data_IF_649345100256
#
_entry.id   IF_649345100256
#
_cell.length_a   1.000
_cell.length_b   1.000
_cell.length_c   1.000
_cell.angle_alpha   90.00
_cell.angle_beta   90.00
_cell.angle_gamma   90.00
#
_symmetry.space_group_name_H-M   'P 1'
#
loop_
_entity.id
_entity.type
_entity.pdbx_description
1 polymer ?
#
# COMPACT_ATOMS: atom_id res chain seq x y z
N UNK A 1 -62.22 21.04 18.74
CA UNK A 1 -61.71 22.46 17.88
C UNK A 1 -60.25 21.67 17.84
N UNK A 2 -60.01 21.55 16.52
CA UNK A 2 -59.32 21.97 15.50
C UNK A 2 -57.98 22.09 15.99
N UNK A 3 -56.55 21.53 15.36
CA UNK A 3 -56.17 20.90 13.93
C UNK A 3 -55.40 19.82 13.78
N UNK A 4 -55.15 19.52 12.80
CA UNK A 4 -53.56 18.52 11.77
C UNK A 4 -52.71 19.51 11.52
N UNK A 5 -51.43 19.96 11.77
CA UNK A 5 -50.87 19.53 10.53
C UNK A 5 -48.95 18.93 10.65
N UNK A 6 -48.40 18.61 9.95
CA UNK A 6 -47.03 17.98 9.73
C UNK A 6 -46.16 18.63 9.73
N UNK A 7 -44.65 18.29 9.22
CA UNK A 7 -43.33 18.60 8.22
C UNK A 7 -42.22 18.25 9.30
N UNK A 8 -41.49 17.11 9.29
CA UNK A 8 -40.25 16.38 8.36
C UNK A 8 -39.27 17.39 7.85
N UNK A 9 -38.45 16.75 8.30
CA UNK A 9 -36.51 17.01 8.12
C UNK A 9 -35.51 17.49 9.67
N UNK A 10 -35.14 16.70 9.85
CA UNK A 10 -33.51 16.05 9.38
C UNK A 10 -32.68 16.67 9.98
N UNK A 11 -32.07 15.98 10.44
CA UNK A 11 -30.38 16.01 10.24
C UNK A 11 -29.76 15.17 11.05
N UNK A 12 -29.23 14.28 9.80
CA UNK A 12 -28.06 13.05 9.91
C UNK A 12 -26.76 13.49 10.70
N UNK A 13 -26.46 12.93 12.31
CA UNK A 13 -25.21 12.66 12.48
C UNK A 13 -24.21 11.86 11.95
N UNK A 14 -23.36 12.34 10.53
CA UNK A 14 -22.78 11.72 10.32
C UNK A 14 -21.60 11.45 10.80
N UNK A 15 -21.18 10.10 11.86
CA UNK A 15 -20.28 9.55 12.18
C UNK A 15 -19.32 9.28 11.43
N UNK A 16 -18.21 10.36 10.84
CA UNK A 16 -17.16 9.98 9.71
C UNK A 16 -15.95 9.33 10.73
N UNK A 17 -16.14 7.92 9.78
CA UNK A 17 -15.14 6.96 10.62
C UNK A 17 -13.89 7.24 9.53
N UNK A 18 -12.61 7.91 10.27
CA UNK A 18 -11.27 8.27 9.89
C UNK A 18 -10.44 6.81 8.88
N UNK A 19 -10.85 6.42 8.13
CA UNK A 19 -10.14 5.81 6.96
C UNK A 19 -8.96 5.82 7.34
N UNK A 20 -7.91 4.97 7.62
CA UNK A 20 -6.80 4.88 8.36
C UNK A 20 -6.33 4.98 7.09
N UNK A 21 -5.63 6.41 6.08
CA UNK A 21 -4.80 6.06 5.46
C UNK A 21 -3.68 5.10 6.23
N UNK A 22 -3.06 4.24 5.09
CA UNK A 22 -1.75 3.95 5.34
C UNK A 22 -0.77 4.72 6.23
N UNK A 23 -0.17 3.91 7.23
CA UNK A 23 0.19 4.62 8.87
C UNK A 23 1.04 5.49 8.12
N UNK A 24 1.11 6.51 8.15
CA UNK A 24 2.52 7.60 7.95
C UNK A 24 3.68 6.96 9.17
N UNK A 25 4.74 6.29 9.16
CA UNK A 25 5.73 5.75 9.85
C UNK A 25 6.08 7.12 10.56
N UNK A 26 5.68 6.90 12.26
CA UNK A 26 6.19 7.97 13.20
C UNK A 26 7.81 8.04 12.39
N UNK A 27 7.97 9.63 12.36
CA UNK A 27 9.80 9.62 12.24
C UNK A 27 10.08 9.66 14.22
N UNK A 28 10.72 8.30 13.98
CA UNK A 28 11.55 7.87 16.06
C UNK A 28 13.06 8.52 14.71
N UNK A 29 13.93 9.82 15.62
CA UNK A 29 14.93 10.01 15.36
C UNK A 29 15.17 11.14 14.13
N UNK A 30 15.40 12.31 14.64
CA UNK A 30 15.89 13.44 13.55
C UNK A 30 16.92 13.41 12.69
N UNK A 31 17.11 14.44 11.68
CA UNK A 31 18.42 14.59 11.15
C UNK A 31 18.70 13.25 10.19
N UNK A 32 17.98 12.40 9.25
CA UNK A 32 17.98 11.57 8.74
C UNK A 32 17.04 11.17 7.44
N UNK A 33 17.49 10.67 6.08
CA UNK A 33 17.75 10.49 5.66
C UNK A 33 16.30 9.16 5.43
N UNK A 34 15.14 9.47 5.48
CA UNK A 34 14.21 8.29 5.38
C UNK A 34 13.46 7.87 4.01
N UNK A 35 12.83 6.65 4.08
CA UNK A 35 11.71 6.30 2.75
C UNK A 35 11.48 5.25 3.47
N UNK A 36 9.78 4.69 2.91
CA UNK A 36 9.31 3.40 3.14
C UNK A 36 8.26 3.10 2.04
N UNK A 37 8.28 1.70 1.87
CA UNK A 37 7.02 1.36 1.08
C UNK A 37 6.93 0.10 1.10
N UNK A 38 5.59 -0.21 0.95
CA UNK A 38 5.25 -1.45 0.33
C UNK A 38 5.05 -1.86 -0.68
N UNK A 39 5.46 -2.78 -1.34
CA UNK A 39 5.39 -3.21 -2.85
C UNK A 39 5.20 -4.66 -2.75
N UNK A 40 3.91 -4.75 -3.59
CA UNK A 40 3.71 -6.49 -4.01
C UNK A 40 4.94 -7.42 -4.71
N UNK A 41 4.53 -8.63 -4.57
CA UNK A 41 5.69 -9.75 -5.23
C UNK A 41 5.62 -9.32 -6.60
N UNK A 42 6.47 -9.78 -7.70
CA UNK A 42 6.40 -9.33 -9.35
C UNK A 42 6.22 -7.74 -9.50
N UNK A 43 6.02 -6.87 -8.84
CA UNK A 43 5.21 -5.34 -9.04
C UNK A 43 6.57 -3.93 -8.54
N UNK A 44 6.26 -3.20 -9.66
CA UNK A 44 7.30 -1.93 -9.01
C UNK A 44 6.53 -0.82 -7.84
N UNK A 45 7.13 -0.11 -7.00
CA UNK A 45 6.84 0.37 -6.07
C UNK A 45 7.81 1.82 -6.28
N UNK A 46 7.28 3.17 -5.62
CA UNK A 46 8.14 4.15 -5.16
C UNK A 46 8.55 3.82 -3.80
N UNK A 47 9.69 4.27 -3.71
CA UNK A 47 10.46 5.05 -1.94
C UNK A 47 10.82 6.24 -2.20
N UNK A 48 9.67 6.83 -1.44
CA UNK A 48 9.68 8.58 -1.54
C UNK A 48 11.00 8.68 -0.27
N UNK A 49 12.44 9.10 -1.04
CA UNK A 49 13.09 9.53 -0.07
C UNK A 49 13.23 11.12 -0.04
N UNK A 50 13.20 11.43 1.68
CA UNK A 50 13.25 12.80 2.65
C UNK A 50 13.96 13.11 3.55
N UNK A 51 13.89 13.77 4.26
CA UNK A 51 14.43 14.24 5.44
C UNK A 51 15.49 15.00 5.56
N UNK A 52 16.19 15.40 4.43
CA UNK A 52 17.45 16.20 4.52
C UNK A 52 16.86 17.62 4.59
N UNK A 53 17.70 18.07 5.80
CA UNK A 53 17.43 19.64 6.39
C UNK A 53 18.57 20.39 6.66
N UNK A 54 20.06 19.62 6.24
CA UNK A 54 21.21 20.52 5.95
C UNK A 54 21.50 21.59 5.32
N UNK A 55 22.76 22.15 5.22
CA UNK A 55 22.57 23.23 4.31
C UNK A 55 22.82 22.45 2.39
N UNK A 56 22.40 23.84 1.78
CA UNK A 56 22.90 23.09 0.43
C UNK A 56 23.95 22.77 -0.15
N UNK A 57 24.42 21.86 -1.38
CA UNK A 57 25.21 20.99 -1.97
C UNK A 57 25.24 21.52 -3.15
N UNK A 58 26.41 22.08 -3.66
CA UNK A 58 26.46 22.73 -4.77
C UNK A 58 26.23 21.37 -5.61
N UNK A 59 26.68 21.82 -7.31
CA UNK A 59 26.47 20.95 -8.35
C UNK A 59 27.51 19.88 -8.39
N UNK A 60 27.30 18.29 -8.49
CA UNK A 60 27.97 17.47 -8.41
C UNK A 60 27.58 16.54 -7.21
N UNK A 61 27.17 16.85 -6.18
CA UNK A 61 26.45 16.55 -4.88
C UNK A 61 25.42 15.51 -5.19
N UNK A 62 25.48 14.30 -4.61
CA UNK A 62 24.77 12.98 -5.22
C UNK A 62 23.90 12.76 -4.01
N UNK A 63 22.76 12.03 -4.07
CA UNK A 63 21.74 11.03 -3.26
C UNK A 63 21.69 9.41 -3.79
N UNK A 64 21.91 8.58 -3.77
CA UNK A 64 22.21 7.50 -3.69
C UNK A 64 21.59 6.32 -2.62
N UNK A 65 20.53 5.58 -3.47
CA UNK A 65 19.78 4.86 -2.45
C UNK A 65 20.56 3.55 -2.86
N UNK A 66 20.77 2.67 -2.33
CA UNK A 66 20.91 1.15 -2.11
C UNK A 66 20.13 0.47 -1.88
N UNK A 67 19.41 -0.26 -3.17
CA UNK A 67 17.88 -1.24 -2.66
C UNK A 67 18.50 -2.69 -1.85
N UNK A 68 17.54 -2.64 -1.03
CA UNK A 68 17.44 -3.94 -0.08
C UNK A 68 17.20 -5.10 -1.16
N UNK A 69 18.09 -6.28 -0.60
CA UNK A 69 18.04 -7.64 -1.23
C UNK A 69 16.64 -8.26 -0.81
N UNK A 70 15.53 -9.14 -1.92
CA UNK A 70 16.12 -9.09 -3.26
C UNK A 70 15.65 -8.17 -4.33
N UNK A 71 15.31 -7.15 -3.96
CA UNK A 71 14.77 -5.85 -4.61
C UNK A 71 15.90 -5.13 -5.43
N UNK A 72 15.71 -4.61 -6.75
CA UNK A 72 16.25 -3.46 -7.43
C UNK A 72 15.51 -2.15 -7.48
N UNK A 73 16.53 -1.42 -7.87
CA UNK A 73 16.43 0.25 -8.36
C UNK A 73 16.28 -0.19 -9.91
N UNK A 74 14.75 0.40 -10.19
CA UNK A 74 14.04 0.36 -11.37
C UNK A 74 14.77 1.55 -12.33
N UNK A 75 14.10 3.05 -11.76
CA UNK A 75 13.49 3.82 -12.12
C UNK A 75 14.30 5.19 -11.27
N UNK A 76 14.52 6.15 -11.49
CA UNK A 76 14.82 7.52 -11.00
C UNK A 76 14.09 8.72 -11.37
N UNK A 77 12.79 8.53 -11.22
CA UNK A 77 11.80 9.54 -12.11
C UNK A 77 11.40 10.58 -11.66
N UNK A 78 12.25 11.41 -10.38
CA UNK A 78 11.86 13.07 -10.68
C UNK A 78 11.82 13.89 -11.36
N UNK A 79 10.94 14.59 -11.90
CA UNK A 79 10.90 15.30 -12.78
C UNK A 79 11.20 17.01 -12.71
N UNK A 80 11.92 16.85 -12.13
CA UNK A 80 13.10 18.12 -11.65
C UNK A 80 14.00 18.81 -12.30
N UNK A 81 14.13 20.06 -12.43
CA UNK A 81 15.33 20.79 -13.32
C UNK A 81 16.65 20.77 -12.03
N UNK A 82 17.23 20.92 -12.93
CA UNK A 82 19.07 20.54 -11.80
C UNK A 82 19.06 19.24 -11.22
N UNK A 83 18.58 18.41 -11.20
CA UNK A 83 18.77 16.75 -11.19
C UNK A 83 18.84 15.77 -12.30
N UNK A 84 19.65 14.83 -11.99
CA UNK A 84 20.42 14.07 -13.06
C UNK A 84 19.54 12.75 -12.49
N UNK A 85 18.87 11.74 -12.83
CA UNK A 85 18.92 10.67 -12.37
C UNK A 85 19.78 9.52 -13.22
N UNK A 86 20.20 8.88 -12.45
CA UNK A 86 20.34 7.22 -12.71
C UNK A 86 20.61 6.12 -12.49
N UNK A 87 20.42 4.88 -13.29
CA UNK A 87 20.15 3.58 -12.33
C UNK A 87 21.60 2.86 -12.15
N UNK A 88 22.22 1.94 -11.82
CA UNK A 88 23.45 1.59 -11.63
C UNK A 88 23.32 0.27 -12.05
N UNK A 89 24.29 -0.28 -13.24
CA UNK A 89 23.88 -1.87 -13.96
C UNK A 89 23.61 -2.85 -12.91
N UNK A 90 22.83 -3.62 -13.33
CA UNK A 90 22.23 -4.66 -12.04
C UNK A 90 20.76 -4.06 -11.08
N UNK A 91 20.74 -2.61 -11.49
CA UNK A 91 19.78 -1.98 -10.14
C UNK A 91 20.30 -1.90 -8.88
N UNK A 92 21.22 -2.51 -8.38
CA UNK A 92 21.77 -2.43 -6.96
C UNK A 92 21.70 -1.12 -6.09
N UNK A 93 21.48 -0.39 -6.93
CA UNK A 93 21.38 0.94 -6.55
C UNK A 93 21.08 1.99 -7.41
N UNK A 94 20.27 3.46 -7.26
CA UNK A 94 20.33 4.67 -7.75
C UNK A 94 20.66 5.89 -7.15
N UNK A 95 20.89 6.56 -8.19
CA UNK A 95 21.76 8.24 -7.44
C UNK A 95 20.67 9.18 -8.35
N UNK A 96 20.57 10.10 -8.08
CA UNK A 96 19.98 11.48 -8.25
C UNK A 96 21.25 12.53 -8.16
N UNK A 97 21.47 13.36 -8.99
CA UNK A 97 22.89 13.98 -8.70
C UNK A 97 22.49 15.51 -9.38
N UNK A 98 22.64 16.17 -8.42
CA UNK A 98 22.53 17.67 -8.65
C UNK A 98 23.22 18.87 -10.20
N UNK A 99 22.64 19.02 -10.22
CA UNK A 99 23.19 19.70 -11.83
C UNK A 99 22.74 21.19 -12.03
N UNK A 100 22.22 21.88 -10.76
CA UNK A 100 22.06 23.01 -11.05
C UNK A 100 22.64 24.34 -10.45
N UNK A 101 22.34 25.31 -10.70
CA UNK A 101 23.77 26.75 -10.55
C UNK A 101 24.15 27.00 -8.90
N UNK A 102 23.02 26.86 -8.44
CA UNK A 102 22.93 27.30 -7.03
C UNK A 102 22.37 26.15 -5.80
N UNK A 103 23.30 25.87 -4.99
CA UNK A 103 23.21 25.00 -4.19
C UNK A 103 22.17 25.50 -2.95
N UNK A 104 21.62 26.74 -3.36
CA UNK A 104 21.06 27.09 -2.52
C UNK A 104 19.40 26.58 -1.63
N UNK A 105 18.79 25.62 -2.60
CA UNK A 105 18.07 24.90 -2.46
C UNK A 105 17.95 23.59 -3.18
N UNK A 106 19.00 23.41 -3.38
CA UNK A 106 19.50 21.66 -3.34
C UNK A 106 19.13 20.74 -2.34
N UNK A 107 18.48 19.52 -2.30
CA UNK A 107 18.06 19.00 -1.63
C UNK A 107 17.23 18.86 -0.46
N UNK A 108 17.62 20.06 0.50
CA UNK A 108 16.37 20.48 1.16
C UNK A 108 15.09 20.72 1.19
N UNK A 109 14.07 19.77 2.36
CA UNK A 109 13.04 19.89 1.95
C UNK A 109 11.82 19.75 0.79
N UNK A 110 13.00 18.42 0.19
CA UNK A 110 13.01 17.84 -1.16
C UNK A 110 12.62 16.20 -1.39
N UNK A 111 10.97 15.78 -1.81
CA UNK A 111 11.10 14.32 -1.98
C UNK A 111 11.81 13.78 -2.97
N UNK A 112 12.46 12.89 -2.86
CA UNK A 112 13.18 11.97 -4.50
C UNK A 112 12.77 10.70 -4.57
N UNK A 113 12.08 10.22 -5.32
CA UNK A 113 11.23 9.13 -5.16
C UNK A 113 12.13 8.29 -6.17
N UNK A 114 12.28 6.81 -5.91
CA UNK A 114 13.33 5.77 -6.36
C UNK A 114 11.84 4.74 -7.35
N UNK A 115 12.11 4.15 -8.09
CA UNK A 115 11.47 2.89 -8.73
C UNK A 115 11.79 1.82 -7.93
N UNK A 116 11.68 1.16 -7.09
CA UNK A 116 11.86 -0.36 -7.00
C UNK A 116 11.40 -1.52 -7.28
N UNK A 117 11.86 -2.53 -8.21
CA UNK A 117 11.04 -3.71 -8.37
C UNK A 117 11.19 -5.08 -7.08
N UNK A 118 10.37 -5.24 -6.95
CA UNK A 118 10.03 -6.46 -6.16
C UNK A 118 9.86 -7.78 -6.40
N UNK A 119 10.90 -8.91 -6.56
CA UNK A 119 10.76 -10.38 -7.13
C UNK A 119 9.38 -10.78 -7.38
N UNK A 120 8.67 -11.81 -7.78
CA UNK A 120 7.45 -12.14 -7.86
C UNK A 120 7.50 -13.37 -7.00
N UNK A 121 8.69 -14.25 -6.41
CA UNK A 121 8.36 -14.93 -6.03
C UNK A 121 9.30 -14.78 -4.39
N UNK A 122 9.12 -13.42 -4.01
CA UNK A 122 9.22 -12.73 -2.97
C UNK A 122 7.69 -12.83 -2.02
N UNK A 123 7.88 -12.77 -0.85
CA UNK A 123 6.78 -13.95 0.00
C UNK A 123 6.30 -12.26 1.28
N UNK A 124 4.65 -12.12 0.84
CA UNK A 124 4.04 -11.39 1.30
C UNK A 124 4.91 -11.32 2.95
N UNK A 125 4.99 -10.14 3.33
CA UNK A 125 4.91 -9.34 4.91
C UNK A 125 6.55 -9.21 5.27
N UNK A 126 7.04 -10.10 4.24
CA UNK A 126 8.75 -10.13 4.40
C UNK A 126 9.28 -8.29 4.40
N UNK A 127 9.46 -8.29 5.49
CA UNK A 127 10.60 -6.79 5.57
C UNK A 127 12.23 -7.17 4.98
N UNK A 128 12.12 -6.21 4.20
CA UNK A 128 13.13 -6.59 2.99
C UNK A 128 14.78 -5.51 4.15
N UNK A 129 16.01 -6.32 4.14
CA UNK A 129 16.73 -6.25 5.26
C UNK A 129 18.17 -5.28 3.88
N UNK A 130 18.56 -4.48 4.55
CA UNK A 130 20.08 -3.53 4.00
C UNK A 130 19.45 -2.42 2.64
N UNK A 131 18.76 -1.71 3.05
CA UNK A 131 18.32 -0.34 2.37
C UNK A 131 19.34 0.72 2.82
N UNK A 132 19.95 1.65 2.04
CA UNK A 132 20.58 2.31 2.88
C UNK A 132 20.76 3.54 2.04
N UNK A 133 20.88 4.62 2.08
CA UNK A 133 20.75 6.24 1.81
C UNK A 133 21.94 6.99 2.04
N UNK A 134 22.50 7.32 1.13
CA UNK A 134 23.65 8.36 1.37
C UNK A 134 23.67 9.60 0.46
N UNK A 135 24.25 10.83 1.35
CA UNK A 135 24.09 11.79 0.43
C UNK A 135 25.31 12.81 0.60
N UNK A 136 26.01 13.26 -0.61
CA UNK A 136 27.65 13.26 -0.46
C UNK A 136 27.36 14.89 -1.37
N UNK A 137 28.70 15.46 -1.15
CA UNK A 137 28.93 16.40 -1.60
C UNK A 137 29.86 16.10 -3.16
N UNK A 138 30.10 16.95 -3.33
CA UNK A 138 30.96 17.10 -5.23
C UNK A 138 32.42 15.97 -5.39
N UNK A 139 32.50 16.37 -3.62
CA UNK A 139 33.84 15.37 -3.60
C UNK A 139 33.37 13.79 -3.27
N UNK A 140 32.58 13.83 -2.63
CA UNK A 140 31.91 12.19 -2.76
C UNK A 140 32.09 11.93 -1.30
N UNK A 141 32.00 13.18 -0.03
CA UNK A 141 32.12 13.17 1.29
C UNK A 141 30.71 13.00 1.45
N UNK A 142 30.58 11.98 2.50
CA UNK A 142 29.30 11.68 2.93
C UNK A 142 28.64 12.92 3.65
N UNK A 143 27.59 13.40 3.59
CA UNK A 143 27.10 14.97 4.41
C UNK A 143 25.45 14.32 5.09
N UNK A 144 25.08 13.18 4.89
CA UNK A 144 24.00 12.53 5.48
C UNK A 144 23.45 10.86 5.23
N UNK A 145 23.19 10.18 6.01
CA UNK A 145 22.82 9.02 6.06
C UNK A 145 21.69 8.63 6.39
N UNK A 146 21.13 7.42 6.05
CA UNK A 146 19.40 7.00 6.29
C UNK A 146 19.33 5.89 6.08
N UNK A 147 18.43 5.31 6.10
CA UNK A 147 18.13 4.06 5.73
C UNK A 147 16.70 4.07 5.95
N UNK A 148 16.07 2.91 4.05
CA UNK A 148 14.62 2.82 3.92
C UNK A 148 13.70 1.32 4.51
N UNK A 149 12.59 1.29 4.47
CA UNK A 149 12.16 0.47 4.97
C UNK A 149 11.21 -0.27 4.01
N UNK A 150 11.54 -1.39 3.21
CA UNK A 150 10.78 -2.24 2.03
C UNK A 150 10.17 -3.35 2.81
N UNK A 151 8.64 -3.50 2.76
CA UNK A 151 8.38 -4.69 3.05
C UNK A 151 7.46 -5.61 1.61
N UNK A 152 7.09 -6.55 1.67
CA UNK A 152 6.63 -7.14 0.27
C UNK A 152 5.03 -7.07 1.03
N UNK A 153 4.00 -6.71 0.03
CA UNK A 153 2.71 -6.74 0.17
C UNK A 153 2.32 -7.66 -0.18
N UNK A 154 1.08 -8.09 0.67
CA UNK A 154 -0.16 -9.02 0.36
C UNK A 154 -1.16 -8.34 -1.08
N UNK A 155 -1.09 -9.21 -2.19
CA UNK A 155 -1.80 -8.50 -3.53
C UNK A 155 -2.99 -8.92 -3.17
N UNK A 156 -4.04 -7.69 -3.51
CA UNK A 156 -5.45 -8.14 -3.45
C UNK A 156 -5.90 -9.75 -3.34
N UNK A 157 -7.26 -9.99 -2.95
CA UNK A 157 -8.13 -10.83 -3.05
C UNK A 157 -8.77 -10.37 -4.03
N UNK A 158 -9.53 -11.48 -4.85
CA UNK A 158 -10.81 -11.19 -5.42
C UNK A 158 -11.73 -11.85 -4.90
N UNK A 159 -13.18 -11.52 -5.39
CA UNK A 159 -14.41 -11.86 -4.80
C UNK A 159 -15.50 -11.83 -5.83
N UNK A 160 -15.35 -13.37 -6.58
CA UNK A 160 -15.71 -13.21 -8.03
C UNK A 160 -17.26 -13.84 -7.77
N UNK A 161 -17.81 -14.80 -6.79
CA UNK A 161 -18.99 -14.88 -6.50
C UNK A 161 -19.54 -14.56 -4.94
N UNK A 162 -20.85 -14.54 -4.94
CA UNK A 162 -21.72 -14.01 -5.71
C UNK A 162 -22.21 -12.68 -6.74
N UNK A 163 -22.11 -13.15 -7.75
CA UNK A 163 -22.18 -12.14 -9.00
C UNK A 163 -22.98 -10.58 -8.69
N UNK A 164 -22.39 -9.65 -8.45
CA UNK A 164 -23.27 -8.73 -7.83
C UNK A 164 -24.55 -8.31 -8.36
N UNK A 165 -25.60 -7.53 -7.81
CA UNK A 165 -26.55 -7.89 -8.23
C UNK A 165 -27.66 -8.82 -8.55
N UNK A 166 -27.14 -9.84 -8.46
CA UNK A 166 -28.26 -11.11 -7.99
C UNK A 166 -28.41 -11.49 -6.92
N UNK A 167 -30.18 -11.82 -6.67
CA UNK A 167 -30.99 -12.45 -6.04
C UNK A 167 -30.54 -13.33 -5.52
N UNK A 168 -29.95 -13.71 -4.12
CA UNK A 168 -29.64 -15.18 -3.35
C UNK A 168 -30.23 -15.39 -2.46
N UNK A 169 -29.60 -17.02 -2.25
CA UNK A 169 -30.61 -17.59 -1.28
C UNK A 169 -29.77 -17.00 -0.01
N UNK A 170 -30.28 -17.12 1.27
CA UNK A 170 -29.37 -17.20 2.62
C UNK A 170 -28.22 -17.55 3.05
N UNK A 171 -27.78 -18.57 1.67
CA UNK A 171 -26.30 -19.43 2.36
C UNK A 171 -25.70 -18.87 0.85
N UNK A 172 -25.08 -18.11 0.42
CA UNK A 172 -24.58 -18.08 -1.04
C UNK A 172 -22.98 -18.77 -1.08
N UNK A 173 -22.76 -19.23 -1.89
CA UNK A 173 -21.30 -19.91 -1.74
C UNK A 173 -20.47 -18.43 -2.12
N UNK A 174 -19.79 -18.34 -1.15
CA UNK A 174 -18.41 -16.91 -1.57
C UNK A 174 -17.33 -17.71 -2.47
N UNK A 175 -16.90 -17.09 -3.41
CA UNK A 175 -15.06 -17.88 -4.12
C UNK A 175 -14.58 -16.65 -4.67
N UNK A 176 -13.30 -17.16 -4.73
CA UNK A 176 -12.39 -16.10 -5.99
C UNK A 176 -11.12 -16.99 -5.66
N UNK A 177 -10.36 -15.88 -5.84
CA UNK A 177 -8.87 -15.96 -5.79
C UNK A 177 -8.23 -15.17 -4.49
N UNK A 178 -6.53 -15.85 -3.96
CA UNK A 178 -5.80 -14.71 -3.06
C UNK A 178 -4.30 -15.26 -3.34
N UNK A 179 -3.46 -14.95 -2.56
CA UNK A 179 -2.16 -15.34 -2.69
C UNK A 179 -2.38 -16.90 -2.01
N UNK A 180 -1.97 -17.39 -2.51
CA UNK A 180 -1.28 -18.68 -2.42
C UNK A 180 -0.97 -19.38 -0.58
N UNK A 181 -1.88 -20.48 0.18
CA UNK A 181 -2.20 -20.22 1.60
C UNK A 181 -2.41 -19.04 2.71
N UNK A 182 -2.76 -17.84 2.08
CA UNK A 182 -3.11 -16.92 2.69
C UNK A 182 -4.95 -16.93 3.11
N UNK A 183 -5.09 -16.59 4.37
CA UNK A 183 -6.39 -17.07 5.55
C UNK A 183 -7.09 -15.96 4.91
N UNK A 184 -8.68 -16.37 4.37
CA UNK A 184 -9.09 -15.47 3.69
C UNK A 184 -10.46 -15.41 4.25
N UNK A 185 -11.12 -13.90 4.99
CA UNK A 185 -12.35 -13.65 5.27
C UNK A 185 -13.04 -12.86 4.65
N UNK A 186 -14.65 -13.54 4.48
CA UNK A 186 -15.56 -12.67 3.92
C UNK A 186 -16.50 -12.32 5.11
N UNK A 187 -17.12 -10.59 4.59
CA UNK A 187 -17.03 -9.83 5.60
C UNK A 187 -18.47 -9.13 5.29
N UNK A 188 -19.90 -9.04 6.08
CA UNK A 188 -20.63 -8.06 5.24
C UNK A 188 -20.47 -6.82 5.60
N UNK A 189 -21.33 -5.60 5.84
CA UNK A 189 -21.15 -4.24 5.53
C UNK A 189 -21.46 -4.50 6.95
N UNK A 190 -21.66 -4.43 7.50
CA UNK A 190 -21.59 -4.47 9.20
C UNK A 190 -20.04 -4.76 9.61
N UNK A 191 -19.40 -5.26 8.75
CA UNK A 191 -18.11 -6.43 9.64
C UNK A 191 -18.10 -7.58 10.36
N UNK A 192 -19.11 -8.24 9.99
CA UNK A 192 -19.54 -9.63 10.90
C UNK A 192 -18.63 -10.68 9.71
N UNK A 193 -17.70 -11.36 10.56
CA UNK A 193 -17.36 -12.86 9.19
C UNK A 193 -18.59 -13.50 8.99
N UNK A 194 -18.70 -13.87 8.01
CA UNK A 194 -20.13 -14.48 6.94
C UNK A 194 -19.21 -15.69 7.03
N UNK A 195 -18.04 -16.05 6.68
CA UNK A 195 -17.37 -17.34 6.53
C UNK A 195 -15.94 -16.95 6.11
N UNK A 196 -15.19 -17.63 6.59
CA UNK A 196 -13.52 -18.04 6.21
C UNK A 196 -12.83 -19.39 6.10
N UNK A 197 -11.90 -19.35 5.16
CA UNK A 197 -11.07 -20.48 4.72
C UNK A 197 -9.83 -20.07 4.76
N UNK A 198 -8.80 -21.17 3.59
CA UNK A 198 -7.73 -21.16 3.25
C UNK A 198 -7.40 -21.18 1.43
N UNK A 199 -6.61 -20.16 1.17
CA UNK A 199 -6.27 -20.63 -0.25
C UNK A 199 -5.93 -21.37 -0.60
N UNK A 200 -6.19 -22.13 -1.85
CA UNK A 200 -5.47 -23.68 -1.88
C UNK A 200 -4.12 -22.93 -2.71
N UNK A 201 -3.03 -23.93 -2.87
CA UNK A 201 -1.73 -23.76 -3.39
C UNK A 201 -1.61 -22.93 -5.06
N UNK A 202 -2.90 -23.24 -5.89
CA UNK A 202 -3.22 -21.90 -6.51
C UNK A 202 -3.90 -20.98 -6.60
N UNK A 203 -4.52 -20.28 -5.66
CA UNK A 203 -4.86 -19.72 -5.34
C UNK A 203 -6.26 -19.51 -4.68
N UNK A 204 -6.79 -20.45 -5.50
CA UNK A 204 -8.20 -20.67 -5.38
C UNK A 204 -9.27 -20.54 -3.80
N UNK A 205 -9.93 -19.70 -3.89
CA UNK A 205 -10.92 -20.30 -2.14
C UNK A 205 -12.15 -20.47 -2.44
N UNK A 206 -12.83 -21.02 -1.90
CA UNK A 206 -14.48 -20.98 -1.63
C UNK A 206 -14.68 -20.88 -0.38
N UNK A 207 -16.13 -20.34 0.56
CA UNK A 207 -16.65 -20.72 1.43
C UNK A 207 -17.84 -20.42 1.51
N UNK A 208 -18.74 -21.32 2.63
CA UNK A 208 -20.78 -21.11 2.69
C UNK A 208 -20.54 -20.27 4.02
N UNK A 209 -21.38 -19.03 3.87
CA UNK A 209 -22.13 -18.88 5.41
C UNK A 209 -22.09 -20.05 6.39
N UNK A 210 -21.57 -19.59 7.59
CA UNK A 210 -21.85 -21.01 8.47
C UNK A 210 -23.43 -20.74 9.36
N UNK A 211 -23.89 -19.03 9.23
CA UNK A 211 -25.34 -18.77 9.72
C UNK A 211 -26.11 -18.17 8.54
N UNK A 212 -27.37 -18.53 8.12
CA UNK A 212 -27.77 -17.53 7.06
C UNK A 212 -27.70 -16.40 7.23
N UNK A 213 -27.32 -15.81 6.45
CA UNK A 213 -27.50 -13.94 5.80
C UNK A 213 -28.49 -13.75 6.05
N UNK A 214 -29.19 -11.92 6.79
CA UNK A 214 -30.20 -11.34 6.75
C UNK A 214 -30.83 -11.05 5.29
N UNK A 215 -31.97 -11.03 5.50
CA UNK A 215 -32.23 -11.00 4.17
C UNK A 215 -32.63 -9.26 3.93
N UNK A 216 -32.75 -9.00 2.87
CA UNK A 216 -32.32 -8.11 1.64
C UNK A 216 -31.25 -7.30 1.28
N UNK A 217 -30.94 -6.13 1.08
CA UNK A 217 -29.88 -5.31 0.32
C UNK A 217 -28.55 -5.64 0.99
N UNK A 218 -27.34 -5.79 1.04
CA UNK A 218 -25.87 -5.91 1.67
C UNK A 218 -24.68 -5.77 0.60
N UNK A 219 -23.68 -5.87 1.40
CA UNK A 219 -22.28 -5.96 0.76
C UNK A 219 -21.85 -7.16 1.32
N UNK A 220 -20.77 -7.89 0.28
CA UNK A 220 -20.16 -8.48 1.35
C UNK A 220 -18.30 -7.68 0.61
N UNK A 221 -17.21 -8.79 1.21
CA UNK A 221 -15.75 -7.84 1.11
C UNK A 221 -15.02 -9.24 1.49
N UNK A 222 -14.32 -9.69 0.87
CA UNK A 222 -12.68 -10.71 1.59
C UNK A 222 -11.67 -9.89 1.67
N UNK A 223 -11.26 -10.05 3.25
CA UNK A 223 -10.05 -9.96 3.22
C UNK A 223 -9.11 -10.80 3.62
N UNK A 224 -7.65 -10.71 2.89
CA UNK A 224 -7.11 -12.03 2.99
C UNK A 224 -5.49 -11.10 3.93
N UNK A 225 -5.54 -12.51 4.37
CA UNK A 225 -4.11 -12.34 5.46
C UNK A 225 -2.95 -13.15 5.58
N UNK A 226 -2.29 -12.53 5.64
CA UNK A 226 -0.97 -13.72 5.60
C UNK A 226 0.62 -13.12 6.41
N UNK A 227 1.01 -13.62 7.03
CA UNK A 227 2.30 -12.80 7.56
C UNK A 227 2.18 -11.93 8.14
N UNK A 228 1.16 -11.49 8.89
CA UNK A 228 0.81 -9.89 9.48
C UNK A 228 0.39 -9.15 8.90
N UNK A 229 0.74 -9.12 7.12
CA UNK A 229 -0.14 -8.44 6.65
C UNK A 229 -1.34 -8.67 5.75
N UNK A 230 -2.14 -7.46 5.39
CA UNK A 230 -3.29 -8.02 5.05
C UNK A 230 -3.89 -7.08 3.80
N UNK A 231 -4.62 -7.55 3.05
CA UNK A 231 -5.43 -6.95 1.43
C UNK A 231 -6.69 -7.01 1.68
N UNK A 232 -7.51 -6.15 1.17
CA UNK A 232 -8.86 -6.77 0.69
C UNK A 232 -9.61 -6.61 -0.78
N UNK A 233 -10.37 -7.44 -1.67
CA UNK A 233 -11.26 -7.38 -2.21
C UNK A 233 -11.97 -5.99 -2.32
N UNK A 234 -12.16 -5.94 -4.05
CA UNK A 234 -13.47 -4.93 -3.79
C UNK A 234 -14.50 -5.49 -3.15
N UNK A 235 -15.85 -4.81 -2.74
CA UNK A 235 -17.35 -5.36 -2.70
C UNK A 235 -17.86 -5.28 -3.26
N UNK A 236 -18.52 -6.35 -3.28
CA UNK A 236 -20.07 -6.83 -4.13
C UNK A 236 -21.10 -6.50 -3.35
N UNK A 237 -22.05 -6.06 -4.40
CA UNK A 237 -23.71 -5.84 -3.80
C UNK A 237 -24.33 -7.10 -4.18
N UNK A 238 -25.32 -7.47 -2.94
CA UNK A 238 -26.14 -8.68 -3.14
C UNK A 238 -27.26 -8.38 -2.35
N UNK A 239 -28.43 -9.19 -2.53
CA UNK A 239 -29.53 -9.55 -1.94
C UNK A 239 -30.16 -10.76 -1.72
N UNK A 240 -30.72 -10.57 -0.43
CA UNK A 240 -30.15 -11.88 0.13
C UNK A 240 -32.26 -11.83 0.19
N UNK A 241 -32.75 -13.19 -0.84
CA UNK A 241 -34.20 -13.22 -0.70
C UNK A 241 -34.49 -13.50 0.56
N UNK A 242 -35.81 -13.16 0.93
CA UNK A 242 -36.78 -13.92 2.25
C UNK A 242 -37.09 -14.83 2.19
N UNK A 243 -37.51 -15.80 3.26
CA UNK A 243 -38.18 -17.24 3.08
C UNK A 243 -39.50 -17.25 3.26
#
# INVERSE_FOLDING_TARGET
MNRFSKIVSGLALAGAVLSGAPGQAVAEGGRELWGAATIEPGREGIVEVAGYTGPGLGAGSALTLTAPAPAVVTGTPLDARGYRGAVASGGRSGTYTFTGPSADESWRGRGFPFVLSVPAKAVPGTRLTGCTMVLTDAKGVPKERGACTVTVGLPAPTLLRPQSGVPLTARPEASGTAYPGAQVSVRDALENEVCSTTATAEGRWSCVPALPLTPGPGLLQATATLNGVAAVSDQIAVTIEGA
#
